data_IF_453215822970
#
_entry.id   IF_453215822970
#
_cell.length_a   1.000
_cell.length_b   1.000
_cell.length_c   1.000
_cell.angle_alpha   90.00
_cell.angle_beta   90.00
_cell.angle_gamma   90.00
#
_symmetry.space_group_name_H-M   'P 1'
#
loop_
_entity.id
_entity.type
_entity.pdbx_description
1 polymer ?
#
# COMPACT_ATOMS: atom_id res chain seq x y z
N UNK A 1 12.35 7.01 -14.22
CA UNK A 1 13.05 7.53 -13.13
C UNK A 1 12.18 6.87 -11.56
N UNK A 2 13.26 6.42 -10.96
CA UNK A 2 12.44 5.35 -9.42
C UNK A 2 12.06 6.58 -8.78
N UNK A 3 10.95 6.57 -8.34
CA UNK A 3 10.58 7.59 -7.16
C UNK A 3 10.64 7.42 -6.01
N UNK A 4 10.87 7.89 -5.05
CA UNK A 4 11.56 7.24 -3.29
C UNK A 4 10.61 7.71 -2.26
N UNK A 5 10.33 6.28 -1.61
CA UNK A 5 9.28 6.80 -0.62
C UNK A 5 10.08 6.23 0.69
N UNK A 6 9.68 6.72 1.93
CA UNK A 6 10.86 6.52 3.11
C UNK A 6 9.93 5.40 4.39
N UNK A 7 10.88 4.54 4.71
CA UNK A 7 10.37 3.65 6.05
C UNK A 7 10.26 4.60 7.21
N UNK A 8 10.19 4.25 8.40
CA UNK A 8 9.98 4.71 9.88
C UNK A 8 11.26 5.27 10.09
N UNK A 9 12.58 4.28 9.82
CA UNK A 9 13.11 5.18 9.96
C UNK A 9 14.36 5.72 8.84
N UNK A 10 13.68 6.61 7.93
CA UNK A 10 14.26 7.44 7.31
C UNK A 10 14.78 7.32 5.86
N UNK A 11 14.71 5.55 6.16
CA UNK A 11 15.47 4.89 4.65
C UNK A 11 14.79 5.02 3.83
N UNK A 12 14.96 5.00 2.24
CA UNK A 12 14.90 5.37 0.93
C UNK A 12 14.74 4.35 0.21
N UNK A 13 13.43 3.69 0.06
CA UNK A 13 12.92 2.95 -1.01
C UNK A 13 12.11 3.00 -2.20
N UNK A 14 12.46 2.51 -3.11
CA UNK A 14 11.50 2.44 -4.63
C UNK A 14 10.96 0.73 -4.65
N UNK A 15 9.99 1.28 -5.73
CA UNK A 15 9.25 0.04 -5.85
C UNK A 15 10.15 -1.25 -6.27
N UNK A 16 11.65 -0.83 -6.85
CA UNK A 16 12.50 -1.62 -7.17
C UNK A 16 12.75 -2.52 -6.14
N UNK A 17 12.89 -1.92 -4.82
CA UNK A 17 13.47 -2.55 -3.45
C UNK A 17 12.77 -3.83 -3.51
N UNK A 18 10.97 -3.97 -4.36
CA UNK A 18 10.11 -4.71 -4.20
C UNK A 18 10.15 -5.74 -5.24
N UNK A 19 11.23 -5.67 -6.04
CA UNK A 19 10.58 -6.53 -7.23
C UNK A 19 10.89 -7.74 -7.22
N UNK A 20 9.91 -9.04 -7.67
CA UNK A 20 9.83 -10.60 -7.76
C UNK A 20 8.52 -10.22 -6.97
N UNK A 21 7.76 -9.37 -6.11
CA UNK A 21 6.89 -9.58 -5.82
C UNK A 21 5.75 -9.22 -5.89
N UNK A 22 4.50 -9.39 -5.94
CA UNK A 22 3.28 -8.85 -6.37
C UNK A 22 3.36 -7.52 -5.41
N UNK A 23 2.67 -6.78 -5.85
CA UNK A 23 2.08 -5.63 -5.12
C UNK A 23 0.81 -5.33 -4.78
N UNK A 24 0.58 -4.80 -3.66
CA UNK A 24 -0.75 -4.05 -3.74
C UNK A 24 -0.46 -2.70 -2.64
N UNK A 25 -0.40 -1.84 -3.59
CA UNK A 25 0.11 -0.49 -3.14
C UNK A 25 -1.19 0.15 -2.95
N UNK A 26 -1.16 1.04 -2.12
CA UNK A 26 -2.56 1.61 -1.48
C UNK A 26 -2.27 3.23 -1.22
N UNK A 27 -2.15 4.19 -1.69
CA UNK A 27 -2.58 5.64 -1.39
C UNK A 27 -3.48 6.00 -0.36
N UNK A 28 -2.84 6.65 0.76
CA UNK A 28 -4.04 7.01 1.82
C UNK A 28 -3.56 8.12 2.97
N UNK A 29 -4.32 8.48 3.75
CA UNK A 29 -3.78 9.49 4.72
C UNK A 29 -4.77 9.36 5.78
N UNK A 30 -4.11 9.99 7.18
CA UNK A 30 -4.47 9.89 8.41
C UNK A 30 -5.85 10.50 8.74
N UNK A 31 -5.94 11.72 7.70
CA UNK A 31 -6.83 12.79 7.11
C UNK A 31 -8.28 11.88 6.65
N UNK A 32 -8.12 11.04 5.87
CA UNK A 32 -9.23 10.61 5.19
C UNK A 32 -9.85 9.43 5.41
N UNK A 33 -11.56 9.63 5.96
CA UNK A 33 -12.22 8.69 6.43
C UNK A 33 -12.30 7.50 5.61
N UNK A 34 -12.60 7.68 4.66
CA UNK A 34 -12.68 6.11 3.86
C UNK A 34 -11.90 5.50 3.84
N UNK A 35 -9.67 6.07 3.55
CA UNK A 35 -8.51 5.39 4.11
C UNK A 35 -8.73 4.28 5.41
N UNK A 36 -9.24 5.55 5.75
CA UNK A 36 -8.89 4.93 7.52
C UNK A 36 -9.61 3.92 7.76
N UNK A 37 -10.90 3.60 7.00
CA UNK A 37 -12.09 2.80 7.34
C UNK A 37 -11.73 1.16 6.77
N UNK A 38 -10.89 1.49 5.68
CA UNK A 38 -10.59 0.42 4.74
C UNK A 38 -9.19 -0.42 5.27
N UNK A 39 -8.30 0.32 6.00
CA UNK A 39 -7.11 -0.36 6.87
C UNK A 39 -6.95 -1.18 7.38
N UNK A 40 -8.12 -1.80 8.54
CA UNK A 40 -8.17 -3.15 9.15
C UNK A 40 -8.07 -4.34 7.74
N UNK A 41 -9.01 -4.07 6.90
CA UNK A 41 -9.09 -4.87 6.06
C UNK A 41 -7.70 -5.09 5.10
N UNK A 42 -7.13 -4.58 4.96
CA UNK A 42 -5.77 -4.62 4.29
C UNK A 42 -4.69 -5.23 5.16
N UNK A 43 -5.06 -5.09 5.98
CA UNK A 43 -4.19 -5.52 7.69
C UNK A 43 -4.06 -7.31 7.35
N UNK A 44 -5.73 -7.59 7.16
CA UNK A 44 -5.68 -8.90 7.15
C UNK A 44 -5.54 -9.65 5.82
N UNK A 45 -5.66 -8.89 4.92
CA UNK A 45 -5.51 -9.41 3.92
C UNK A 45 -3.58 -9.57 3.56
N UNK A 46 -3.21 -8.91 3.76
CA UNK A 46 -1.88 -8.66 3.99
C UNK A 46 -1.61 -9.87 4.91
N UNK A 47 -1.67 -9.81 5.73
CA UNK A 47 -1.40 -10.87 7.31
C UNK A 47 -1.67 -12.70 6.49
N UNK A 48 -2.88 -12.36 5.72
CA UNK A 48 -3.36 -13.65 4.95
C UNK A 48 -2.39 -14.15 3.75
N UNK A 49 -1.98 -13.37 2.86
CA UNK A 49 -1.01 -13.31 1.68
C UNK A 49 0.59 -13.13 1.73
N UNK A 50 0.64 -12.28 3.11
CA UNK A 50 2.46 -11.94 2.84
C UNK A 50 3.25 -12.95 2.74
N UNK A 51 4.54 -13.24 2.23
CA UNK A 51 5.58 -13.73 1.84
C UNK A 51 6.49 -13.39 1.18
N UNK A 52 7.14 -14.44 0.23
CA UNK A 52 8.62 -13.83 -0.43
C UNK A 52 7.76 -13.47 -1.66
N UNK A 53 6.04 -14.13 -1.87
CA UNK A 53 5.73 -13.38 -3.53
C UNK A 53 4.84 -12.20 -3.26
N UNK A 54 4.43 -11.47 -2.30
CA UNK A 54 3.60 -11.04 -1.82
C UNK A 54 3.50 -9.80 -0.91
N UNK A 55 3.40 -8.34 -0.70
CA UNK A 55 3.09 -7.58 0.11
C UNK A 55 1.96 -6.51 -0.21
N UNK A 56 1.74 -5.86 0.46
CA UNK A 56 0.89 -4.72 0.79
C UNK A 56 2.08 -3.52 0.94
N UNK A 57 1.77 -2.70 0.36
CA UNK A 57 2.42 -0.83 0.69
C UNK A 57 1.66 -0.04 0.72
N UNK A 58 1.36 0.57 1.91
CA UNK A 58 0.56 1.58 2.16
C UNK A 58 1.57 2.92 2.52
N UNK A 59 1.35 3.70 1.90
CA UNK A 59 1.95 5.15 1.43
C UNK A 59 0.85 6.01 1.81
N UNK A 60 1.54 6.89 2.89
CA UNK A 60 0.55 7.60 3.21
C UNK A 60 1.34 9.00 2.54
N UNK A 61 -0.11 9.72 2.86
CA UNK A 61 -0.18 11.16 2.02
C UNK A 61 0.23 12.15 2.94
N UNK A 62 0.17 11.96 3.95
CA UNK A 62 0.17 12.86 5.10
C UNK A 62 1.75 13.65 5.52
N UNK A 63 1.42 15.07 5.31
CA UNK A 63 2.62 15.90 4.93
C UNK A 63 3.26 15.78 6.32
N UNK A 64 2.41 15.66 7.26
CA UNK A 64 3.50 15.08 8.84
C UNK A 64 4.19 14.28 8.96
N UNK A 65 4.22 13.08 8.15
CA UNK A 65 4.80 11.93 8.41
C UNK A 65 4.66 11.11 8.91
N UNK A 66 5.69 10.73 10.12
CA UNK A 66 5.70 9.32 10.00
C UNK A 66 5.25 10.03 12.14
N UNK A 67 5.13 10.86 12.25
CA UNK A 67 4.90 11.61 13.91
C UNK A 67 3.28 11.10 13.86
N UNK A 68 2.12 11.63 12.62
CA UNK A 68 0.86 11.24 12.14
C UNK A 68 0.73 9.37 12.29
N UNK A 69 1.72 9.09 10.95
CA UNK A 69 1.50 7.51 10.95
C UNK A 69 1.87 6.63 12.26
N UNK A 70 2.68 6.66 12.47
CA UNK A 70 2.92 6.07 13.84
C UNK A 70 1.72 6.00 15.16
N UNK A 71 1.09 7.23 15.07
CA UNK A 71 0.23 7.53 16.29
C UNK A 71 -1.29 6.70 15.20
N UNK A 72 -1.55 6.71 13.98
CA UNK A 72 -2.47 6.25 13.87
C UNK A 72 -2.21 4.51 13.82
N UNK A 73 -0.93 3.96 13.21
CA UNK A 73 -0.64 2.49 13.34
C UNK A 73 -0.97 2.22 14.69
N UNK A 74 -0.73 2.99 15.65
CA UNK A 74 -0.87 2.80 16.81
C UNK A 74 -2.26 2.69 17.07
N UNK A 75 -2.88 3.56 17.10
CA UNK A 75 -4.15 3.32 17.67
C UNK A 75 -5.31 2.27 16.77
N UNK A 76 -4.94 2.40 15.11
CA UNK A 76 -6.06 1.30 14.31
C UNK A 76 -5.32 -0.34 14.66
N UNK A 77 -3.77 -0.48 15.52
CA UNK A 77 -3.55 -1.84 15.30
C UNK A 77 -2.81 -2.12 14.08
N UNK A 78 -2.48 -1.41 13.25
CA UNK A 78 -1.85 -1.82 12.08
C UNK A 78 -0.25 -1.99 12.20
N UNK A 79 0.52 -2.60 13.10
CA UNK A 79 1.58 -2.48 13.36
C UNK A 79 2.19 -3.98 12.35
N UNK A 80 1.59 -5.10 11.75
CA UNK A 80 2.07 -5.72 10.83
C UNK A 80 1.83 -5.52 9.25
N UNK A 81 1.10 -4.13 9.19
CA UNK A 81 0.86 -3.94 8.12
C UNK A 81 2.12 -3.04 7.66
N UNK A 82 2.66 -3.30 5.96
CA UNK A 82 3.95 -2.06 5.69
C UNK A 82 3.39 -0.89 5.55
N UNK A 83 3.85 0.09 6.52
CA UNK A 83 3.88 1.81 6.01
C UNK A 83 4.49 2.50 5.63
N UNK A 84 4.68 3.28 4.94
CA UNK A 84 5.36 4.17 4.12
C UNK A 84 5.36 5.51 4.35
N UNK A 85 5.89 6.43 4.20
CA UNK A 85 5.46 7.86 3.97
C UNK A 85 6.04 8.13 2.00
N UNK A 86 5.22 8.68 2.21
CA UNK A 86 5.10 9.51 0.22
C UNK A 86 5.57 10.47 0.58
N UNK A 87 6.93 10.96 0.54
CA UNK A 87 7.70 12.31 0.95
C UNK A 87 7.03 13.62 -0.30
N UNK A 88 6.63 14.37 0.10
CA UNK A 88 5.35 15.38 -0.83
C UNK A 88 4.33 14.66 -2.01
N UNK A 89 4.02 13.94 -1.52
CA UNK A 89 3.20 12.81 -2.48
C UNK A 89 4.11 12.45 -4.06
N UNK A 90 5.28 12.11 -3.91
CA UNK A 90 5.75 12.24 -5.16
C UNK A 90 5.34 10.89 -5.94
N UNK A 91 5.14 9.87 -4.97
CA UNK A 91 4.59 8.68 -5.78
C UNK A 91 3.09 8.71 -6.64
N UNK A 92 2.71 9.35 -5.27
CA UNK A 92 1.28 9.41 -5.86
C UNK A 92 0.98 10.14 -7.04
N UNK A 93 1.37 11.48 -7.01
CA UNK A 93 1.47 11.82 -8.52
C UNK A 93 2.18 11.14 -9.57
N UNK A 94 3.11 10.62 -9.43
CA UNK A 94 4.06 9.73 -10.44
C UNK A 94 3.01 8.63 -10.62
N UNK A 95 1.99 8.21 -10.09
CA UNK A 95 1.37 7.28 -10.63
C UNK A 95 -0.01 7.68 -10.60
N UNK A 96 0.01 8.66 -10.98
CA UNK A 96 -1.23 9.87 -11.74
C UNK A 96 -2.34 9.31 -10.59
N UNK A 97 -2.67 9.20 -9.54
CA UNK A 97 -3.70 8.37 -8.84
C UNK A 97 -4.08 10.03 -8.09
N UNK A 98 -5.70 10.46 -8.62
CA UNK A 98 -6.08 11.50 -8.05
C UNK A 98 -7.33 11.51 -6.95
N UNK A 99 -7.04 11.04 -6.00
CA UNK A 99 -8.19 10.87 -5.11
C UNK A 99 -7.80 9.52 -4.14
N UNK A 100 -8.31 9.92 -3.20
CA UNK A 100 -7.78 8.75 -1.95
C UNK A 100 -9.12 8.17 -1.29
N UNK A 101 -8.92 6.95 -0.51
CA UNK A 101 -8.23 6.24 -1.29
C UNK A 101 -8.16 5.46 -2.85
N UNK A 102 -6.58 5.34 -3.25
CA UNK A 102 -6.54 4.71 -4.50
C UNK A 102 -5.42 3.58 -4.16
N UNK A 103 -6.03 2.07 -4.88
CA UNK A 103 -5.27 1.17 -4.93
C UNK A 103 -5.23 0.52 -6.12
N UNK A 104 -3.57 0.34 -6.52
CA UNK A 104 -3.51 -0.12 -7.24
C UNK A 104 -2.35 -1.50 -7.11
N UNK A 105 -2.86 -2.74 -8.05
CA UNK A 105 -1.95 -3.81 -7.82
C UNK A 105 -0.97 -4.02 -9.02
N UNK A 106 -0.13 -4.12 -8.68
CA UNK A 106 1.39 -4.61 -9.25
C UNK A 106 2.21 -5.44 -9.60
N UNK A 107 2.87 -5.72 -10.68
CA UNK A 107 3.49 -6.89 -10.73
C UNK A 107 4.76 -7.63 -10.65
N UNK A 108 5.49 -8.42 -10.74
CA UNK A 108 6.92 -8.42 -10.48
C UNK A 108 7.82 -7.76 -10.82
N UNK A 109 7.52 -7.13 -12.32
CA UNK A 109 8.34 -6.39 -12.37
C UNK A 109 8.21 -4.89 -12.45
N UNK A 110 7.13 -4.46 -11.70
CA UNK A 110 6.80 -3.09 -11.05
C UNK A 110 5.80 -2.60 -12.23
N UNK A 111 5.09 -3.43 -13.06
CA UNK A 111 4.14 -3.17 -13.45
C UNK A 111 2.83 -2.43 -13.16
N UNK A 112 2.15 -1.68 -13.90
CA UNK A 112 0.26 -1.98 -12.79
C UNK A 112 -0.73 -2.56 -13.43
N UNK A 113 -0.90 -3.52 -12.75
CA UNK A 113 -2.35 -4.54 -13.54
C UNK A 113 -3.15 -4.09 -13.34
N UNK A 114 -3.60 -3.22 -12.47
CA UNK A 114 -5.11 -2.63 -12.46
C UNK A 114 -5.44 -2.26 -11.17
N UNK A 115 -6.11 -0.37 -11.25
CA UNK A 115 -6.09 0.15 -10.26
C UNK A 115 -7.56 0.13 -9.66
N UNK A 116 -8.48 0.46 -8.44
CA UNK A 116 -9.25 1.09 -7.47
C UNK A 116 -9.28 2.00 -6.91
N UNK A 117 -10.31 3.19 -7.33
CA UNK A 117 -10.53 4.46 -6.75
C UNK A 117 -11.46 3.83 -6.00
N UNK A 118 -11.15 4.40 -4.51
CA UNK A 118 -12.34 4.17 -3.65
C UNK A 118 -12.48 3.35 -2.62
N UNK A 119 -12.92 3.46 -1.62
CA UNK A 119 -13.27 2.54 -0.48
C UNK A 119 -13.47 0.67 -1.28
N UNK A 120 -12.33 -0.08 -0.86
CA UNK A 120 -13.14 -1.38 -0.57
C UNK A 120 -12.37 -2.18 0.77
N UNK A 121 -13.58 -3.44 0.72
CA UNK A 121 -13.12 -4.58 1.62
C UNK A 121 -11.83 -5.45 0.76
N UNK A 122 -10.86 -5.50 1.17
CA UNK A 122 -9.77 -5.97 0.52
C UNK A 122 -9.56 -7.60 1.59
N UNK A 123 -10.31 -7.62 2.25
CA UNK A 123 -10.03 -9.23 2.88
C UNK A 123 -11.42 -10.30 2.34
N UNK A 124 -12.41 -9.57 1.53
CA UNK A 124 -12.90 -10.42 0.74
C UNK A 124 -12.36 -11.86 0.12
N UNK A 125 -13.25 -13.23 -0.07
CA UNK A 125 -12.65 -14.04 -0.92
C UNK A 125 -12.50 -13.70 -2.37
N UNK A 126 -13.20 -12.15 -3.01
CA UNK A 126 -12.79 -12.00 -4.71
C UNK A 126 -11.50 -11.59 -4.36
N UNK A 127 -11.06 -10.45 -3.34
CA UNK A 127 -10.20 -9.84 -3.49
C UNK A 127 -8.82 -10.91 -2.96
N UNK A 128 -9.15 -11.79 -2.01
CA UNK A 128 -8.12 -12.42 -1.83
C UNK A 128 -7.66 -13.57 -3.38
N UNK A 129 -9.02 -14.07 -3.92
CA UNK A 129 -8.72 -14.76 -5.18
C UNK A 129 -7.55 -14.39 -6.24
N UNK A 130 -7.87 -12.75 -6.17
CA UNK A 130 -7.37 -12.13 -7.05
C UNK A 130 -6.37 -11.85 -7.00
N UNK A 131 -5.60 -11.52 -6.07
CA UNK A 131 -4.33 -11.52 -5.55
C UNK A 131 -3.51 -12.93 -5.64
N UNK A 132 -3.88 -13.71 -5.15
CA UNK A 132 -3.86 -15.35 -5.30
C UNK A 132 -3.46 -15.60 -7.01
N UNK A 133 -4.63 -15.13 -7.59
CA UNK A 133 -4.45 -15.67 -9.15
C UNK A 133 -3.08 -14.96 -9.58
N UNK A 134 -2.83 -13.39 -9.18
CA UNK A 134 -1.30 -13.02 -9.70
C UNK A 134 0.01 -13.75 -9.15
N UNK A 135 -0.24 -14.06 -7.76
CA UNK A 135 0.88 -14.70 -6.95
C UNK A 135 1.17 -16.13 -7.33
N UNK A 136 0.09 -16.97 -7.80
CA UNK A 136 0.42 -18.08 -8.01
C UNK A 136 0.91 -18.21 -10.17
N UNK A 137 0.67 -17.00 -10.34
CA UNK A 137 1.18 -16.93 -12.24
C UNK A 137 2.72 -16.62 -12.30
N UNK A 138 3.81 -17.35 -12.82
CA UNK A 138 4.77 -16.49 -12.80
C UNK A 138 5.31 -16.66 -14.56
#
# INVERSE_FOLDING_TARGET
PETIFTDENGDKLTLKSFRGKIILLNFWATWCGPCVREMPSLRRLHNELKGPDFTVIALSEDRIGWQKIGTFRDKLNLGELPLYHDVDSKMMYAAKARGLPTTLLIDREGNELGRLVGLAEWDTAEAIALVRYYIAKR
#
